data_IF_725441228955
#
_entry.id   IF_725441228955
#
_cell.length_a   1.000
_cell.length_b   1.000
_cell.length_c   1.000
_cell.angle_alpha   90.00
_cell.angle_beta   90.00
_cell.angle_gamma   90.00
#
_symmetry.space_group_name_H-M   'P 1'
#
loop_
_entity.id
_entity.type
_entity.pdbx_description
1 polymer ?
#
# COMPACT_ATOMS: atom_id res chain seq x y z
N UNK A 1 3.19 -12.68 -1.98
CA UNK A 1 4.39 -12.93 -1.48
C UNK A 1 4.23 -14.18 -3.23
N UNK A 2 4.99 -13.13 -4.03
CA UNK A 2 5.41 -14.23 -5.42
C UNK A 2 6.57 -15.10 -5.13
N UNK A 3 6.25 -16.15 -5.49
CA UNK A 3 7.76 -17.42 -5.08
C UNK A 3 8.12 -17.64 -6.91
N UNK A 4 9.07 -17.34 -7.36
CA UNK A 4 10.05 -17.01 -8.28
C UNK A 4 10.31 -18.17 -8.16
N UNK A 5 9.94 -19.33 -9.57
CA UNK A 5 10.81 -20.75 -9.80
C UNK A 5 11.19 -20.67 -10.86
N UNK A 6 12.17 -21.17 -11.56
CA UNK A 6 12.82 -21.38 -12.71
C UNK A 6 12.77 -23.01 -12.98
N UNK A 7 11.32 -23.25 -13.99
CA UNK A 7 11.25 -24.53 -14.23
C UNK A 7 12.11 -24.98 -14.90
N UNK A 8 12.06 -26.42 -14.73
CA UNK A 8 12.98 -27.58 -15.73
C UNK A 8 12.77 -27.23 -17.45
N UNK A 9 12.33 -26.36 -17.82
CA UNK A 9 11.95 -26.53 -19.47
C UNK A 9 12.39 -24.93 -19.64
N UNK A 10 12.84 -24.28 -18.80
CA UNK A 10 13.32 -22.66 -19.30
C UNK A 10 12.15 -21.67 -19.63
N UNK A 11 10.83 -22.09 -19.58
CA UNK A 11 10.17 -20.78 -19.99
C UNK A 11 10.25 -20.06 -18.17
N UNK A 12 9.56 -19.03 -18.59
CA UNK A 12 9.75 -17.70 -17.53
C UNK A 12 7.95 -18.17 -17.11
N UNK A 13 7.68 -18.08 -15.67
CA UNK A 13 6.55 -18.52 -15.56
C UNK A 13 6.20 -16.91 -14.31
N UNK A 14 5.20 -16.11 -14.63
CA UNK A 14 5.02 -15.21 -13.42
C UNK A 14 4.40 -15.80 -12.37
N UNK A 15 3.57 -16.92 -12.32
CA UNK A 15 2.81 -17.17 -11.29
C UNK A 15 2.76 -18.81 -11.25
N UNK A 16 2.81 -19.71 -10.19
CA UNK A 16 2.77 -21.32 -10.51
C UNK A 16 1.59 -21.41 -9.35
N UNK A 17 0.42 -22.17 -9.49
CA UNK A 17 -0.06 -22.48 -9.24
C UNK A 17 0.11 -24.02 -8.74
N UNK A 18 0.18 -24.37 -7.74
CA UNK A 18 0.39 -26.35 -7.86
C UNK A 18 -0.85 -26.95 -8.68
N UNK A 19 -0.88 -27.38 -9.40
CA UNK A 19 -2.93 -28.15 -10.46
C UNK A 19 -3.27 -29.16 -9.25
N UNK A 20 -3.36 -29.07 -7.61
CA UNK A 20 -3.70 -30.00 -7.17
C UNK A 20 -4.16 -29.08 -5.69
N UNK A 21 -3.30 -27.63 -5.54
CA UNK A 21 -3.60 -26.98 -4.01
C UNK A 21 -3.77 -25.78 -4.26
N UNK A 22 -4.84 -25.17 -4.28
CA UNK A 22 -4.98 -24.07 -4.61
C UNK A 22 -4.63 -23.08 -3.35
N UNK A 23 -3.15 -22.24 -3.04
CA UNK A 23 -2.69 -21.67 -1.80
C UNK A 23 -3.23 -20.16 -1.69
N UNK A 24 -4.23 -19.79 -2.36
CA UNK A 24 -5.62 -18.59 -2.15
C UNK A 24 -6.57 -19.25 -2.05
N UNK A 25 -7.57 -19.92 -2.36
CA UNK A 25 -8.75 -20.20 -2.15
C UNK A 25 -8.85 -21.47 -1.77
N UNK A 26 -8.80 -21.30 0.01
CA UNK A 26 -8.83 -22.62 0.76
C UNK A 26 -8.63 -22.18 2.54
N UNK A 27 -7.65 -20.40 2.57
CA UNK A 27 -7.78 -20.21 4.30
C UNK A 27 -6.87 -21.32 4.92
N UNK A 28 -5.89 -20.68 6.18
CA UNK A 28 -5.14 -21.10 6.46
C UNK A 28 -5.13 -22.27 7.39
N UNK A 29 -5.85 -23.34 6.80
CA UNK A 29 -6.03 -24.17 8.03
C UNK A 29 -5.86 -25.88 7.29
N UNK A 30 -5.67 -25.73 5.53
CA UNK A 30 -5.84 -26.97 4.67
C UNK A 30 -4.34 -27.67 4.26
N UNK A 31 -3.53 -26.86 4.67
CA UNK A 31 -2.17 -27.85 4.88
C UNK A 31 -1.22 -28.36 6.63
N UNK A 32 -1.92 -28.67 7.61
CA UNK A 32 -1.45 -28.11 8.63
C UNK A 32 -0.89 -27.54 9.56
N UNK A 33 -1.29 -26.06 8.56
CA UNK A 33 -0.75 -24.58 9.57
C UNK A 33 -1.19 -24.27 10.50
N UNK A 34 -1.20 -24.63 11.74
CA UNK A 34 -1.69 -23.88 13.23
C UNK A 34 -1.68 -22.46 13.06
N UNK A 35 -0.76 -21.50 12.34
CA UNK A 35 0.05 -20.51 12.23
C UNK A 35 -1.46 -19.48 12.52
N UNK A 36 -1.55 -18.56 13.52
CA UNK A 36 -2.62 -17.90 13.51
C UNK A 36 -2.32 -16.83 12.34
N UNK A 37 -3.47 -16.13 11.58
CA UNK A 37 -3.30 -15.04 11.23
C UNK A 37 -2.80 -13.82 11.46
N UNK A 38 -1.72 -12.99 10.59
CA UNK A 38 -0.94 -12.15 10.83
C UNK A 38 -1.13 -10.97 11.83
N UNK A 39 -2.60 -10.67 11.55
CA UNK A 39 -3.07 -9.55 11.99
C UNK A 39 -3.40 -9.44 13.50
N UNK A 40 -3.75 -11.09 14.05
CA UNK A 40 -3.95 -11.53 15.95
C UNK A 40 -2.47 -11.14 16.30
N UNK A 41 -1.75 -11.55 16.06
CA UNK A 41 -0.14 -11.69 16.83
C UNK A 41 0.67 -10.77 16.09
N UNK A 42 1.57 -11.13 15.22
CA UNK A 42 2.61 -11.03 14.52
C UNK A 42 2.12 -9.34 14.16
N UNK A 43 1.40 -9.07 13.38
CA UNK A 43 1.28 -7.56 13.01
C UNK A 43 1.26 -6.28 14.10
N UNK A 44 0.76 -6.44 15.06
CA UNK A 44 0.25 -5.72 16.44
C UNK A 44 1.67 -5.77 16.85
N UNK A 45 2.67 -7.01 17.06
CA UNK A 45 3.81 -6.94 17.96
C UNK A 45 5.19 -5.92 17.18
N UNK A 46 4.85 -5.97 15.48
CA UNK A 46 5.52 -5.28 14.66
C UNK A 46 5.67 -3.96 14.83
N UNK A 47 3.88 -2.89 14.79
CA UNK A 47 3.55 -2.00 14.72
C UNK A 47 4.17 -1.58 16.21
N UNK A 48 4.38 -1.98 17.67
CA UNK A 48 4.31 -1.85 18.85
C UNK A 48 6.27 -1.59 18.45
N UNK A 49 6.64 -2.37 18.34
CA UNK A 49 8.24 -2.71 18.19
C UNK A 49 9.05 -1.62 17.54
N UNK A 50 8.39 -1.42 16.17
CA UNK A 50 9.28 -0.34 15.25
C UNK A 50 8.57 0.86 15.14
N UNK A 51 7.03 1.17 15.70
CA UNK A 51 6.61 2.42 15.59
C UNK A 51 6.33 2.89 14.22
N UNK A 52 6.77 2.39 13.35
CA UNK A 52 6.44 2.47 11.49
C UNK A 52 6.53 1.52 10.64
N UNK A 53 5.12 1.22 10.48
CA UNK A 53 4.85 0.16 9.78
C UNK A 53 3.54 1.07 8.85
N UNK A 54 3.63 0.79 7.27
CA UNK A 54 2.57 1.10 6.40
C UNK A 54 1.72 0.05 6.04
N UNK A 55 0.47 0.20 5.83
CA UNK A 55 -0.30 -0.53 5.50
C UNK A 55 -0.94 0.18 4.12
N UNK A 56 -1.14 0.11 2.64
CA UNK A 56 -1.68 0.70 1.76
C UNK A 56 -2.55 0.05 1.16
N UNK A 57 -3.55 0.02 0.67
CA UNK A 57 -4.55 -0.33 -0.47
C UNK A 57 -4.95 0.83 -1.29
N UNK A 58 -4.84 0.03 -2.39
CA UNK A 58 -5.55 1.11 -3.76
C UNK A 58 -6.99 0.67 -3.66
N UNK A 59 -7.76 1.84 -4.34
CA UNK A 59 -9.49 2.43 -4.20
C UNK A 59 -9.88 1.41 -4.98
N UNK A 60 -9.60 0.94 -6.25
CA UNK A 60 -10.02 0.17 -7.15
C UNK A 60 -9.51 -1.25 -6.87
N UNK A 61 -9.15 -1.91 -6.27
CA UNK A 61 -8.74 -3.13 -5.58
C UNK A 61 -9.79 -4.48 -5.44
N UNK A 62 -10.40 -5.15 -5.51
CA UNK A 62 -11.64 -5.59 -5.41
C UNK A 62 -10.79 -7.00 -5.20
N UNK A 63 -9.85 -7.75 -5.23
CA UNK A 63 -9.30 -8.91 -4.78
C UNK A 63 -9.02 -8.58 -3.39
N UNK A 64 -8.41 -7.58 -2.59
CA UNK A 64 -8.04 -6.98 -1.47
C UNK A 64 -8.94 -5.20 -0.95
N UNK A 65 -10.05 -5.72 -1.11
CA UNK A 65 -11.28 -4.62 -0.72
C UNK A 65 -10.15 -3.47 0.24
N UNK A 66 -10.59 -2.42 0.30
CA UNK A 66 -10.21 -1.35 1.08
C UNK A 66 -11.01 -1.39 2.43
N UNK A 67 -11.85 -1.27 2.15
CA UNK A 67 -13.19 -1.76 3.14
C UNK A 67 -12.85 -2.76 4.47
N UNK A 68 -12.64 -4.28 3.66
CA UNK A 68 -11.97 -5.50 4.53
C UNK A 68 -10.91 -4.91 5.26
N UNK A 69 -9.62 -4.38 4.45
CA UNK A 69 -8.79 -3.62 5.04
C UNK A 69 -8.92 -3.11 6.37
N UNK A 70 -9.69 -2.16 6.42
CA UNK A 70 -9.93 -0.96 7.32
C UNK A 70 -10.88 -2.09 8.66
N UNK A 71 -11.78 -2.49 8.42
CA UNK A 71 -12.72 -3.69 9.24
C UNK A 71 -11.70 -4.38 10.17
N UNK A 72 -10.72 -5.24 9.56
CA UNK A 72 -9.61 -5.89 9.82
C UNK A 72 -8.40 -5.30 10.67
N UNK A 73 -7.95 -3.81 10.60
CA UNK A 73 -7.63 -2.85 11.41
C UNK A 73 -8.17 -2.68 12.30
N UNK A 74 -9.48 -1.84 12.40
CA UNK A 74 -10.29 -1.71 13.19
C UNK A 74 -10.76 -2.96 14.61
N UNK A 75 -10.53 -4.49 13.88
CA UNK A 75 -10.45 -5.65 14.69
C UNK A 75 -9.51 -5.83 15.47
N UNK A 76 -8.12 -5.05 15.39
CA UNK A 76 -6.56 -5.26 15.26
C UNK A 76 -6.70 -4.54 17.06
N UNK A 77 -6.22 -5.14 18.04
CA UNK A 77 -5.68 -4.65 19.31
C UNK A 77 -4.06 -4.25 19.12
N UNK A 78 -3.79 -2.81 19.64
CA UNK A 78 -1.89 -2.43 19.75
C UNK A 78 -2.24 -1.47 20.27
N UNK A 79 -0.77 -1.63 20.81
CA UNK A 79 -0.41 -0.63 22.45
C UNK A 79 -1.76 -0.34 23.16
N UNK A 80 -2.52 -1.62 23.58
CA UNK A 80 -3.30 -1.59 24.86
C UNK A 80 -4.40 -1.09 24.35
N UNK A 81 -4.65 -0.54 22.81
CA UNK A 81 -6.07 -0.01 22.05
C UNK A 81 -6.43 -0.57 20.88
N UNK A 82 -8.16 -0.95 21.25
CA UNK A 82 -8.60 -1.76 19.71
C UNK A 82 -8.79 -0.60 18.26
N UNK A 83 -8.66 -1.12 17.23
CA UNK A 83 -8.25 -0.19 16.08
C UNK A 83 -8.15 1.58 16.47
N UNK A 84 -8.16 2.24 15.07
CA UNK A 84 -8.08 3.38 15.56
C UNK A 84 -9.32 4.09 16.77
N UNK A 85 -9.03 4.81 17.20
CA UNK A 85 -9.70 5.71 17.85
C UNK A 85 -10.30 7.15 17.12
N UNK A 86 -9.42 7.13 16.18
CA UNK A 86 -10.48 8.08 15.32
C UNK A 86 -10.24 8.26 13.85
N UNK A 87 -11.45 8.36 13.11
CA UNK A 87 -11.87 8.41 11.51
C UNK A 87 -10.08 9.06 10.52
N UNK A 88 -10.05 7.70 9.94
CA UNK A 88 -9.15 8.55 8.68
C UNK A 88 -9.63 9.43 7.79
N UNK A 89 -9.07 10.91 7.64
CA UNK A 89 -9.44 11.78 7.18
C UNK A 89 -8.63 12.58 6.22
N UNK A 90 -7.15 12.26 6.78
CA UNK A 90 -6.16 13.18 6.08
C UNK A 90 -5.69 13.32 4.53
N UNK A 91 -6.44 14.45 3.76
CA UNK A 91 -5.69 13.97 2.58
C UNK A 91 -4.26 13.96 2.19
N UNK A 92 -3.75 13.39 1.22
CA UNK A 92 -2.41 13.31 0.97
C UNK A 92 -2.38 14.04 -0.96
N UNK A 93 -1.69 14.50 -1.20
CA UNK A 93 -1.20 15.48 -2.11
C UNK A 93 -0.10 15.08 -2.60
N UNK A 94 0.37 15.03 -3.63
CA UNK A 94 1.89 14.59 -4.07
C UNK A 94 2.30 15.80 -4.66
N UNK A 95 3.49 16.36 -4.69
CA UNK A 95 3.93 17.90 -4.51
C UNK A 95 5.51 17.38 -5.39
N UNK A 96 5.83 15.94 -5.89
CA UNK A 96 6.73 15.86 -6.18
C UNK A 96 6.97 16.48 -7.98
N UNK A 97 8.37 16.83 -8.44
CA UNK A 97 8.05 17.51 -9.79
C UNK A 97 8.71 16.27 -10.43
N UNK A 98 7.87 16.77 -11.48
CA UNK A 98 8.06 16.34 -12.99
C UNK A 98 9.52 16.52 -13.51
N UNK A 99 10.88 15.02 -13.01
CA UNK A 99 11.97 15.30 -13.46
C UNK A 99 11.90 15.22 -15.24
N UNK A 100 11.09 15.22 -15.69
CA UNK A 100 11.29 14.27 -17.35
C UNK A 100 10.73 15.37 -18.27
N UNK A 101 9.28 15.82 -17.92
CA UNK A 101 8.50 16.63 -18.66
C UNK A 101 8.36 18.14 -18.23
N UNK A 102 9.47 18.34 -17.02
CA UNK A 102 8.73 19.67 -16.37
C UNK A 102 9.06 21.10 -17.18
N UNK A 103 9.53 20.85 -18.69
CA UNK A 103 9.62 22.09 -19.55
C UNK A 103 8.76 22.16 -20.79
N UNK A 104 8.24 20.85 -21.05
CA UNK A 104 6.62 20.26 -21.94
C UNK A 104 5.47 21.33 -21.67
N UNK A 105 5.31 21.83 -20.27
CA UNK A 105 3.95 22.36 -20.72
C UNK A 105 3.97 24.35 -20.67
N UNK A 106 5.94 24.58 -20.43
CA UNK A 106 6.39 26.30 -20.96
C UNK A 106 6.62 25.96 -22.66
N UNK A 107 6.93 24.88 -23.19
CA UNK A 107 7.35 24.77 -24.58
C UNK A 107 5.83 24.97 -24.89
N UNK A 108 4.88 24.74 -24.35
CA UNK A 108 3.62 24.43 -24.86
C UNK A 108 2.39 25.32 -25.21
N UNK A 109 3.46 27.16 -24.65
CA UNK A 109 2.64 28.03 -24.02
C UNK A 109 1.72 28.51 -22.77
N UNK A 110 2.37 27.39 -21.89
CA UNK A 110 1.25 26.35 -20.53
C UNK A 110 2.35 28.01 -19.70
N UNK A 111 1.14 28.90 -18.98
CA UNK A 111 1.88 30.19 -18.28
C UNK A 111 2.47 29.35 -16.82
N UNK A 112 3.54 29.79 -16.35
CA UNK A 112 3.87 29.31 -15.03
C UNK A 112 3.62 29.35 -14.03
N UNK A 113 2.14 30.16 -14.12
CA UNK A 113 1.42 30.18 -12.94
C UNK A 113 0.21 29.30 -12.61
N UNK A 114 0.01 28.51 -13.94
CA UNK A 114 -0.85 27.31 -14.38
C UNK A 114 0.65 25.73 -14.47
N UNK A 115 1.58 26.31 -14.71
CA UNK A 115 2.83 24.92 -15.11
C UNK A 115 3.19 24.15 -13.92
N UNK A 116 3.92 25.33 -12.92
CA UNK A 116 4.49 24.86 -11.91
C UNK A 116 3.88 23.80 -10.95
N UNK A 117 4.71 22.34 -11.58
CA UNK A 117 4.38 21.25 -11.16
C UNK A 117 2.96 20.76 -11.04
N UNK A 118 3.02 19.82 -12.45
CA UNK A 118 1.17 18.87 -12.61
C UNK A 118 1.41 18.45 -11.22
N UNK A 119 0.53 19.01 -10.33
CA UNK A 119 0.30 17.94 -9.32
C UNK A 119 -0.63 16.64 -9.59
N UNK A 120 -0.49 16.01 -9.39
CA UNK A 120 -1.19 14.90 -9.03
C UNK A 120 -2.60 15.03 -8.75
N UNK A 121 -2.73 16.04 -7.47
CA UNK A 121 -4.12 16.02 -6.79
C UNK A 121 -3.75 15.59 -5.78
N UNK A 122 -5.36 15.47 -4.87
CA UNK A 122 -5.45 14.50 -3.77
C UNK A 122 -5.22 13.38 -4.53
N UNK A 123 -4.34 12.38 -3.94
CA UNK A 123 -4.10 10.85 -4.56
C UNK A 123 -4.32 10.10 -3.38
N UNK A 124 -5.19 10.73 -2.00
CA UNK A 124 -5.59 9.03 -1.18
C UNK A 124 -5.84 10.12 0.02
N UNK A 125 -5.99 9.06 1.16
CA UNK A 125 -6.07 9.46 2.37
C UNK A 125 -5.34 8.51 3.29
N UNK A 126 -4.22 9.21 4.15
CA UNK A 126 -3.55 8.56 4.93
C UNK A 126 -3.91 9.00 6.80
N UNK A 127 -3.68 8.00 7.62
CA UNK A 127 -4.05 7.69 9.06
C UNK A 127 -2.69 7.66 9.48
N UNK A 128 -2.35 7.81 10.52
CA UNK A 128 -0.88 7.60 11.20
C UNK A 128 -1.54 7.32 12.94
N UNK A 129 -1.44 6.64 13.14
CA UNK A 129 -2.02 6.21 14.54
C UNK A 129 -1.30 4.87 15.08
N UNK A 130 -0.46 5.28 16.19
CA UNK A 130 0.15 4.59 17.85
C UNK A 130 1.46 3.31 16.83
N UNK A 131 1.92 4.34 15.65
CA UNK A 131 2.74 3.47 15.24
C UNK A 131 2.44 2.71 13.85
N UNK A 132 1.32 2.79 13.25
CA UNK A 132 0.95 2.69 12.29
C UNK A 132 0.40 3.47 10.86
N UNK A 133 0.90 3.65 9.75
CA UNK A 133 0.27 4.28 8.84
C UNK A 133 -0.49 3.61 8.19
N UNK A 134 -2.02 4.24 7.98
CA UNK A 134 -2.79 3.26 6.67
C UNK A 134 -2.79 4.34 5.61
N UNK A 135 -2.91 3.96 4.63
CA UNK A 135 -2.87 5.00 3.42
C UNK A 135 -3.82 4.09 1.99
N UNK A 136 -5.19 4.81 2.00
CA UNK A 136 -5.99 4.71 0.87
C UNK A 136 -4.82 5.53 -0.31
N UNK A 137 -4.82 4.60 -1.74
CA UNK A 137 -4.24 5.16 -2.64
C UNK A 137 -5.54 5.62 -4.00
N UNK A 138 -5.75 6.78 -3.98
CA UNK A 138 -6.60 6.94 -5.03
C UNK A 138 -6.43 6.46 -6.66
N UNK A 139 -7.64 6.13 -7.40
CA UNK A 139 -7.19 6.16 -8.90
C UNK A 139 -6.45 4.59 -8.86
N UNK A 140 -6.58 3.71 -7.90
CA UNK A 140 -5.08 2.25 -7.87
C UNK A 140 -6.01 1.11 -7.41
N UNK A 141 -5.44 0.38 -8.75
CA UNK A 141 -5.84 -1.68 -8.29
C UNK A 141 -4.78 -2.25 -7.36
N UNK A 142 -4.68 -3.50 -7.25
CA UNK A 142 -4.35 -4.26 -6.88
C UNK A 142 -2.60 -3.82 -6.98
N UNK A 143 -1.95 -3.74 -7.92
CA UNK A 143 -0.56 -3.11 -7.86
C UNK A 143 -0.51 -1.89 -8.00
N UNK A 144 -0.03 -1.59 -6.58
CA UNK A 144 0.27 0.11 -6.32
C UNK A 144 0.81 0.95 -7.17
N UNK A 145 2.46 0.29 -7.15
CA UNK A 145 3.53 0.61 -7.88
C UNK A 145 3.57 0.83 -9.04
N UNK A 146 2.23 -0.08 -9.77
CA UNK A 146 2.10 -0.07 -11.64
C UNK A 146 1.06 0.67 -11.93
N UNK A 147 0.18 1.13 -10.78
CA UNK A 147 -1.01 2.45 -11.47
C UNK A 147 -0.72 3.33 -11.14
N UNK A 148 0.02 4.06 -9.42
CA UNK A 148 0.22 5.35 -8.69
C UNK A 148 1.80 5.32 -8.59
N UNK A 149 2.72 5.02 -8.90
CA UNK A 149 4.26 4.72 -9.25
C UNK A 149 4.83 6.04 -8.17
N UNK A 150 3.94 7.45 -8.03
CA UNK A 150 4.70 8.51 -7.43
C UNK A 150 3.89 8.24 -6.37
N UNK A 151 2.93 7.76 -5.88
CA UNK A 151 2.77 7.26 -4.46
C UNK A 151 3.36 6.25 -3.75
N UNK A 152 3.08 5.21 -4.20
CA UNK A 152 3.77 4.51 -4.16
C UNK A 152 5.53 4.96 -3.88
N UNK A 153 6.27 5.84 -4.41
CA UNK A 153 7.69 6.36 -4.36
C UNK A 153 7.69 7.22 -2.43
N UNK A 154 6.42 7.83 -2.48
CA UNK A 154 5.97 8.57 -1.08
C UNK A 154 5.87 7.26 0.09
N UNK A 155 5.74 5.95 -0.10
CA UNK A 155 5.36 4.87 0.77
C UNK A 155 6.74 4.61 1.09
N UNK A 156 8.10 4.45 0.51
CA UNK A 156 9.36 4.25 0.67
C UNK A 156 9.83 5.54 1.05
N UNK A 157 9.56 6.76 0.73
CA UNK A 157 10.39 7.88 1.59
C UNK A 157 9.50 8.07 3.12
N UNK A 158 8.58 7.64 3.12
CA UNK A 158 7.94 7.63 4.47
C UNK A 158 8.21 6.48 5.30
N UNK A 159 8.78 5.19 4.89
CA UNK A 159 9.04 3.59 5.46
C UNK A 159 10.30 4.01 5.52
N UNK A 160 11.06 4.81 5.13
CA UNK A 160 12.89 5.04 5.41
C UNK A 160 13.21 6.27 6.23
N UNK A 161 12.17 7.14 6.64
CA UNK A 161 11.92 8.30 7.61
C UNK A 161 12.69 9.15 7.02
N UNK A 162 12.69 9.53 5.51
CA UNK A 162 12.64 10.43 4.92
C UNK A 162 11.58 11.91 4.42
N UNK A 163 10.71 11.57 4.99
CA UNK A 163 8.84 12.33 5.42
C UNK A 163 8.16 11.83 6.80
N UNK A 164 7.91 12.43 7.15
CA UNK A 164 6.35 12.11 8.54
C UNK A 164 5.54 11.82 8.02
N UNK A 165 5.26 12.59 6.76
CA UNK A 165 3.63 12.10 6.62
C UNK A 165 3.73 11.85 4.47
N UNK A 166 2.75 11.21 4.12
CA UNK A 166 2.55 11.50 2.72
C UNK A 166 1.70 12.75 2.25
#
# INVERSE_FOLDING_TARGET
MTLFRFPADGHFVTYFAPEYYNVFVGGPHHNEDLSEVSIIRVLPQVIEATNRVLVSNGDYDFNVIRNGTLMTIQNMTWNENLGFQSRPEKSVVITLPDLRWDGVPSQNGVPSSISSGFLQGVMGIQHYERGLMWMQTSQCGHMQAQYQPRVAYRHLQWMLGHVDSL
#
